data_IF_769110016283
#
_entry.id   IF_769110016283
#
_cell.length_a   1.000
_cell.length_b   1.000
_cell.length_c   1.000
_cell.angle_alpha   90.00
_cell.angle_beta   90.00
_cell.angle_gamma   90.00
#
_symmetry.space_group_name_H-M   'P 1'
#
loop_
_entity.id
_entity.type
_entity.pdbx_description
1 polymer ?
#
# COMPACT_ATOMS: atom_id res chain seq x y z
N UNK A 1 7.20 12.23 3.96
CA UNK A 1 7.87 10.97 4.76
C UNK A 1 6.36 10.09 4.74
N UNK A 2 6.94 9.17 5.22
CA UNK A 2 5.81 8.09 5.38
C UNK A 2 5.83 7.49 7.20
N UNK A 3 4.54 7.27 7.35
CA UNK A 3 4.61 6.59 8.52
C UNK A 3 4.97 5.43 8.61
N UNK A 4 5.05 4.59 10.13
CA UNK A 4 5.71 3.35 9.75
C UNK A 4 4.62 2.36 9.24
N UNK A 5 3.28 2.57 9.43
CA UNK A 5 2.10 2.10 8.89
C UNK A 5 2.31 1.83 7.47
N UNK A 6 2.60 3.07 6.30
CA UNK A 6 2.74 3.18 5.10
C UNK A 6 3.97 2.32 4.92
N UNK A 7 5.23 2.32 5.84
CA UNK A 7 6.61 1.80 5.51
C UNK A 7 6.23 0.16 5.28
N UNK A 8 5.69 0.08 6.08
CA UNK A 8 5.43 -1.80 6.67
C UNK A 8 3.94 -2.18 5.49
N UNK A 9 3.37 -1.67 5.00
CA UNK A 9 2.88 -1.48 3.62
C UNK A 9 3.24 -2.14 2.42
N UNK A 10 4.24 -1.09 2.14
CA UNK A 10 5.03 -1.10 1.11
C UNK A 10 5.93 -2.15 1.26
N UNK A 11 6.50 -2.71 2.25
CA UNK A 11 7.21 -4.14 2.45
C UNK A 11 6.45 -4.85 2.19
N UNK A 12 5.77 -5.24 3.00
CA UNK A 12 4.43 -6.65 2.54
C UNK A 12 3.98 -6.24 0.73
N UNK A 13 4.04 -5.18 -0.07
CA UNK A 13 3.78 -5.26 -0.90
C UNK A 13 4.50 -5.92 -1.80
N UNK A 14 6.36 -5.48 -1.43
CA UNK A 14 7.46 -5.98 -2.30
C UNK A 14 7.13 -7.48 -2.02
N UNK A 15 6.76 -7.92 -0.87
CA UNK A 15 7.15 -9.24 -1.18
C UNK A 15 6.05 -10.22 -1.25
N UNK A 16 5.40 -9.78 -2.18
CA UNK A 16 4.11 -10.32 -2.50
C UNK A 16 2.94 -10.49 -1.61
N UNK A 17 2.72 -10.00 -0.35
CA UNK A 17 1.74 -10.32 0.75
C UNK A 17 0.28 -10.06 -0.26
N UNK A 18 -0.36 -10.91 -0.09
CA UNK A 18 -2.24 -10.54 -0.76
C UNK A 18 -2.27 -9.57 0.52
N UNK A 19 -3.67 -8.41 0.07
CA UNK A 19 -3.75 -7.33 0.77
C UNK A 19 -5.08 -7.87 1.72
N UNK A 20 -5.52 -8.75 1.64
CA UNK A 20 -6.78 -9.51 2.80
C UNK A 20 -5.83 -10.70 3.46
N UNK A 21 -4.64 -10.73 3.29
CA UNK A 21 -3.11 -11.19 4.17
C UNK A 21 -2.19 -9.36 5.08
N UNK A 22 -2.88 -8.88 4.23
CA UNK A 22 -2.06 -7.70 4.73
C UNK A 22 -2.82 -6.84 6.11
N UNK A 23 -4.26 -7.33 5.72
CA UNK A 23 -5.08 -6.77 6.92
C UNK A 23 -4.89 -7.29 7.84
N UNK A 24 -4.94 -9.07 7.47
CA UNK A 24 -4.95 -10.14 9.10
C UNK A 24 -3.46 -9.21 9.66
N UNK A 25 -2.36 -9.35 9.07
CA UNK A 25 -0.83 -9.00 9.49
C UNK A 25 -0.92 -7.93 10.35
N UNK A 26 -1.63 -6.85 9.93
CA UNK A 26 -1.63 -5.57 10.56
C UNK A 26 -2.72 -5.17 11.02
N UNK A 27 -3.90 -6.17 11.93
CA UNK A 27 -4.77 -5.81 11.77
C UNK A 27 -5.70 -4.73 12.05
N UNK A 28 -5.87 -4.58 10.39
CA UNK A 28 -6.64 -3.38 9.98
C UNK A 28 -7.71 -4.21 8.87
N UNK A 29 -8.48 -3.48 8.33
CA UNK A 29 -9.48 -3.68 7.31
C UNK A 29 -8.94 -3.88 6.29
N UNK A 30 -9.59 -4.75 4.72
CA UNK A 30 -8.95 -4.70 3.84
C UNK A 30 -9.19 -3.57 2.99
N UNK A 31 -10.62 -2.64 3.49
CA UNK A 31 -10.70 -1.21 3.10
C UNK A 31 -9.38 -0.37 3.56
N UNK A 32 -9.35 -0.52 4.82
CA UNK A 32 -8.44 0.54 5.49
C UNK A 32 -6.86 0.26 4.30
N UNK A 33 -6.26 -1.02 4.58
CA UNK A 33 -5.18 -1.28 3.59
C UNK A 33 -5.42 -0.57 1.94
N UNK A 34 -6.00 -0.45 1.25
CA UNK A 34 -6.41 -0.53 -0.23
C UNK A 34 -6.68 1.46 -0.31
N UNK A 35 -7.31 2.01 1.13
CA UNK A 35 -7.01 3.66 1.11
C UNK A 35 -6.00 3.40 1.68
N UNK A 36 -5.07 3.52 1.75
CA UNK A 36 -3.17 3.13 2.33
C UNK A 36 -3.04 3.47 1.05
N UNK A 37 -3.23 1.78 -0.01
CA UNK A 37 -1.98 2.27 -1.27
C UNK A 37 -2.54 3.19 -2.11
N UNK A 38 -3.78 3.75 -2.28
CA UNK A 38 -4.54 4.87 -2.76
C UNK A 38 -3.89 6.11 -2.63
N UNK A 39 -3.67 6.11 -1.24
CA UNK A 39 -3.09 7.64 -0.75
C UNK A 39 -1.21 7.76 -0.99
N UNK A 40 -0.98 6.56 -0.54
CA UNK A 40 0.41 6.41 -1.25
C UNK A 40 0.85 6.55 -2.55
N UNK A 41 -0.33 6.59 -3.01
CA UNK A 41 0.28 6.99 -4.74
C UNK A 41 0.01 8.16 -4.87
N UNK A 42 -1.31 8.72 -4.27
CA UNK A 42 -1.65 10.40 -4.51
C UNK A 42 -0.22 11.38 -3.56
N UNK A 43 0.65 10.57 -2.46
CA UNK A 43 1.23 11.26 -1.90
C UNK A 43 2.77 11.73 -2.79
N UNK A 44 2.57 10.73 -3.63
CA UNK A 44 4.06 10.16 -4.59
C UNK A 44 4.26 10.52 -5.60
N UNK A 45 2.54 10.78 -6.43
CA UNK A 45 3.28 10.92 -8.00
C UNK A 45 1.80 12.19 -8.05
N UNK A 46 1.29 12.03 -7.06
CA UNK A 46 0.26 14.41 -7.08
C UNK A 46 -0.67 13.75 -8.24
N UNK A 47 -1.35 12.92 -8.33
CA UNK A 47 -2.43 12.17 -8.86
C UNK A 47 -3.62 11.42 -8.29
N UNK A 48 -4.46 11.37 -9.19
CA UNK A 48 -5.62 10.74 -8.73
C UNK A 48 -5.25 9.41 -7.74
N UNK A 49 -5.73 8.46 -7.15
CA UNK A 49 -5.21 7.80 -6.28
C UNK A 49 -5.35 6.05 -6.77
N UNK A 50 -4.45 5.28 -6.84
CA UNK A 50 -4.75 4.27 -7.99
C UNK A 50 -4.03 2.32 -7.08
N UNK A 51 -4.44 1.67 -5.92
CA UNK A 51 -3.97 0.93 -5.52
C UNK A 51 -3.09 0.25 -6.09
N UNK A 52 -3.61 -0.60 -7.42
CA UNK A 52 -2.61 -1.47 -8.44
C UNK A 52 -1.78 -0.55 -8.85
N UNK A 53 -1.40 0.53 -9.33
CA UNK A 53 -0.33 1.35 -9.63
C UNK A 53 0.55 1.21 -8.76
N UNK A 54 -0.31 2.01 -7.35
CA UNK A 54 1.26 1.83 -6.44
C UNK A 54 1.49 0.33 -6.12
N UNK A 55 0.93 -0.73 -6.05
CA UNK A 55 1.57 -1.88 -5.88
C UNK A 55 2.56 -2.24 -7.07
N UNK A 56 2.27 -1.86 -8.30
CA UNK A 56 3.17 -2.26 -9.64
C UNK A 56 4.35 -1.06 -9.74
N UNK A 57 4.06 -0.05 -8.97
CA UNK A 57 5.16 1.04 -8.91
C UNK A 57 6.32 0.49 -7.38
N UNK A 58 5.42 -0.09 -6.54
CA UNK A 58 6.49 -0.84 -5.94
C UNK A 58 7.28 -2.43 -6.01
N UNK A 59 6.65 -3.36 -6.48
CA UNK A 59 7.23 -4.56 -7.40
C UNK A 59 8.30 -3.73 -8.54
N UNK A 60 8.22 -2.86 -9.02
CA UNK A 60 9.50 -2.52 -10.06
C UNK A 60 10.88 -1.93 -8.99
N UNK A 61 10.77 -1.68 -8.13
CA UNK A 61 11.91 -1.00 -7.23
C UNK A 61 13.16 -2.06 -7.33
#
# INVERSE_FOLDING_TARGET
NFSSFELRICLLIKINIHPSDMAKLTNHTKESITATRRRLYEKVFLEKGNPKLWDDFIHAL
#
